data_IF_034753084327
#
_entry.id   IF_034753084327
#
_cell.length_a   1.000
_cell.length_b   1.000
_cell.length_c   1.000
_cell.angle_alpha   90.00
_cell.angle_beta   90.00
_cell.angle_gamma   90.00
#
_symmetry.space_group_name_H-M   'P 1'
#
loop_
_entity.id
_entity.type
_entity.pdbx_description
1 polymer ?
#
# COMPACT_ATOMS: atom_id res chain seq x y z
N UNK A 1 -17.25 -3.55 8.27
CA UNK A 1 -15.86 -3.99 7.36
C UNK A 1 -14.77 -3.46 7.82
N UNK A 2 -14.57 -2.91 8.85
CA UNK A 2 -13.01 -2.74 9.51
C UNK A 2 -11.59 -3.51 9.12
N UNK A 3 -12.19 -4.70 9.25
CA UNK A 3 -10.79 -5.79 9.27
C UNK A 3 -10.25 -5.79 7.23
N UNK A 4 -11.85 -5.76 6.44
CA UNK A 4 -10.72 -5.23 5.13
C UNK A 4 -9.86 -4.00 4.63
N UNK A 5 -10.05 -3.54 5.47
CA UNK A 5 -9.34 -1.70 5.16
C UNK A 5 -8.39 -1.92 6.12
N UNK A 6 -7.77 -2.60 7.54
CA UNK A 6 -6.86 -3.10 8.27
C UNK A 6 -5.82 -3.80 7.24
N UNK A 7 -6.73 -5.31 6.75
CA UNK A 7 -5.84 -5.97 5.73
C UNK A 7 -4.94 -5.11 4.63
N UNK A 8 -5.88 -4.34 4.05
CA UNK A 8 -5.04 -3.63 3.04
C UNK A 8 -4.11 -2.47 3.55
N UNK A 9 -4.22 -1.62 4.05
CA UNK A 9 -3.21 -1.06 5.29
C UNK A 9 -2.19 -2.13 5.78
N UNK A 10 -2.36 -2.72 6.19
CA UNK A 10 -0.97 -4.03 6.58
C UNK A 10 -0.27 -4.33 5.55
N UNK A 11 -1.02 -4.73 4.39
CA UNK A 11 -0.21 -5.40 3.44
C UNK A 11 0.27 -4.15 2.37
N UNK A 12 -0.12 -3.28 2.06
CA UNK A 12 0.89 -1.81 1.76
C UNK A 12 2.37 -2.14 3.00
N UNK A 13 1.98 -1.33 4.26
CA UNK A 13 2.81 -1.63 5.09
C UNK A 13 4.31 -2.63 4.71
N UNK A 14 3.82 -3.67 4.71
CA UNK A 14 4.67 -4.78 4.75
C UNK A 14 5.58 -4.64 3.19
N UNK A 15 4.69 -4.53 2.28
CA UNK A 15 5.02 -3.79 0.56
C UNK A 15 6.06 -2.77 0.38
N UNK A 16 5.75 -2.09 1.33
CA UNK A 16 6.45 -0.94 1.37
C UNK A 16 7.94 -1.30 2.06
N UNK A 17 8.39 -2.01 2.68
CA UNK A 17 9.37 -2.50 3.38
C UNK A 17 9.92 -3.40 2.96
N UNK A 18 9.27 -4.29 2.37
CA UNK A 18 10.02 -5.40 1.39
C UNK A 18 10.52 -4.87 0.06
N UNK A 19 9.83 -4.41 -0.89
CA UNK A 19 10.69 -3.37 -2.07
C UNK A 19 12.02 -2.12 -1.57
N UNK A 20 12.24 -1.92 -0.60
CA UNK A 20 14.04 -1.03 -0.57
C UNK A 20 14.75 -2.45 0.04
N UNK A 21 13.84 -3.21 0.51
CA UNK A 21 14.76 -4.16 1.14
C UNK A 21 15.47 -5.16 -0.06
N UNK A 22 14.44 -5.77 -0.95
CA UNK A 22 14.92 -6.12 -2.02
C UNK A 22 15.69 -5.87 -3.09
N UNK A 23 15.50 -4.38 -2.99
CA UNK A 23 16.54 -3.46 -4.02
C UNK A 23 17.47 -3.46 -3.46
N UNK A 24 17.66 -3.32 -2.67
CA UNK A 24 19.17 -3.25 -1.25
C UNK A 24 19.99 -4.38 -1.88
N UNK A 25 19.16 -5.76 -1.25
CA UNK A 25 19.76 -6.76 -1.91
C UNK A 25 20.51 -6.97 -3.13
N UNK A 26 19.45 -6.52 -4.00
CA UNK A 26 19.80 -6.63 -6.04
C UNK A 26 20.91 -5.74 -5.83
N UNK A 27 21.09 -4.24 -5.37
CA UNK A 27 22.35 -3.31 -5.55
C UNK A 27 23.55 -3.61 -4.73
N UNK A 28 23.36 -4.04 -3.14
CA UNK A 28 24.67 -3.77 -2.39
C UNK A 28 25.01 -5.40 -2.66
N UNK A 29 24.55 -6.94 -2.29
CA UNK A 29 24.93 -8.05 -2.80
C UNK A 29 25.37 -8.42 -4.66
N UNK A 30 24.74 -7.58 -5.13
CA UNK A 30 24.38 -7.73 -7.13
C UNK A 30 23.93 -9.43 -6.94
N UNK A 31 22.75 -9.14 -6.50
CA UNK A 31 21.83 -10.68 -6.27
C UNK A 31 21.02 -10.33 -7.26
N UNK A 32 21.00 -11.51 -8.68
CA UNK A 32 19.50 -10.94 -10.20
C UNK A 32 18.44 -11.56 -9.37
N UNK A 33 18.10 -12.42 -8.27
CA UNK A 33 17.07 -12.62 -8.49
C UNK A 33 16.07 -11.83 -7.37
N UNK A 34 17.12 -11.15 -6.64
CA UNK A 34 16.34 -10.22 -5.42
C UNK A 34 16.29 -8.96 -6.85
N UNK A 35 16.59 -8.76 -7.89
CA UNK A 35 16.09 -7.71 -8.60
C UNK A 35 14.79 -7.85 -9.05
N UNK A 36 14.94 -9.33 -9.89
CA UNK A 36 13.38 -9.93 -10.34
C UNK A 36 12.25 -9.82 -9.37
N UNK A 37 12.45 -10.13 -7.96
CA UNK A 37 11.61 -10.35 -7.05
C UNK A 37 11.05 -8.84 -6.76
N UNK A 38 12.08 -8.08 -6.76
CA UNK A 38 11.47 -6.18 -6.51
C UNK A 38 10.58 -5.91 -7.63
N UNK A 39 10.96 -6.00 -8.94
CA UNK A 39 10.11 -5.80 -9.75
C UNK A 39 8.29 -6.68 -9.98
N UNK A 40 8.50 -7.79 -9.36
CA UNK A 40 6.76 -8.39 -9.00
C UNK A 40 6.33 -8.22 -8.21
N UNK A 41 8.04 -7.26 -7.17
CA UNK A 41 7.09 -6.70 -5.78
C UNK A 41 6.16 -4.81 -6.23
N UNK A 42 6.60 -4.54 -6.83
CA UNK A 42 6.37 -3.05 -7.37
C UNK A 42 4.90 -3.26 -7.88
N UNK A 43 5.29 -4.12 -8.92
CA UNK A 43 3.93 -4.48 -9.73
C UNK A 43 2.82 -5.00 -9.04
N UNK A 44 2.89 -5.13 -7.87
CA UNK A 44 1.94 -5.54 -6.63
C UNK A 44 1.54 -4.66 -5.87
N UNK A 45 2.53 -3.80 -5.61
CA UNK A 45 2.42 -2.74 -4.95
C UNK A 45 1.49 -1.77 -5.27
N UNK A 46 1.80 -1.51 -6.96
CA UNK A 46 1.15 -0.93 -7.38
C UNK A 46 -0.52 -1.08 -7.50
N UNK A 47 -0.66 -2.05 -7.89
CA UNK A 47 -2.03 -3.41 -7.78
C UNK A 47 -2.71 -2.83 -6.13
N UNK A 48 -2.20 -2.68 -4.85
CA UNK A 48 -2.62 -2.62 -3.73
C UNK A 48 -2.90 -1.03 -3.49
N UNK A 49 -1.98 -0.10 -4.41
CA UNK A 49 -2.56 1.05 -3.84
C UNK A 49 -4.01 1.51 -4.76
N UNK A 50 -3.81 0.85 -5.72
CA UNK A 50 -4.57 1.43 -7.26
C UNK A 50 -6.55 0.50 -5.81
N UNK A 51 -6.07 -0.70 -5.90
CA UNK A 51 -7.08 -1.08 -4.89
C UNK A 51 -7.56 -0.52 -3.70
N UNK A 52 -6.44 0.76 -2.79
CA UNK A 52 -6.74 0.78 -1.98
C UNK A 52 -7.62 2.50 -2.23
N UNK A 53 -7.36 2.96 -3.28
CA UNK A 53 -7.64 4.26 -3.80
C UNK A 53 -8.93 4.10 -4.50
N UNK A 54 -9.43 2.83 -4.97
CA UNK A 54 -10.96 2.35 -5.27
C UNK A 54 -11.88 2.02 -4.06
N UNK A 55 -11.17 1.68 -2.94
CA UNK A 55 -11.81 1.12 -1.87
C UNK A 55 -12.04 2.19 -0.96
N UNK A 56 -11.34 3.81 -0.88
CA UNK A 56 -11.64 4.62 -0.18
C UNK A 56 -12.70 5.43 -1.70
N UNK A 57 -12.71 5.98 -2.38
CA UNK A 57 -13.69 6.25 -3.12
C UNK A 57 -14.56 5.62 -2.90
N UNK A 58 -15.25 4.14 -3.29
CA UNK A 58 -16.24 3.28 -3.13
C UNK A 58 -16.96 3.95 -1.98
N UNK A 59 -15.97 3.75 -0.38
CA UNK A 59 -16.85 4.47 0.72
C UNK A 59 -17.09 5.84 0.61
N UNK A 60 -16.19 6.65 -0.09
CA UNK A 60 -16.84 8.22 -0.29
C UNK A 60 -17.80 8.36 -0.93
N UNK A 61 -18.08 8.19 -2.42
CA UNK A 61 -18.97 8.05 -3.26
C UNK A 61 -20.22 7.51 -2.86
N UNK A 62 -20.60 6.62 -2.42
CA UNK A 62 -21.48 5.64 -2.45
C UNK A 62 -21.60 5.27 -0.95
N UNK A 63 -20.89 5.06 0.34
CA UNK A 63 -21.35 4.83 1.54
C UNK A 63 -21.26 6.49 2.24
N UNK A 64 -20.91 7.59 1.59
CA UNK A 64 -20.86 8.96 1.65
C UNK A 64 -20.16 9.17 3.50
N UNK A 65 -19.18 8.10 3.46
CA UNK A 65 -17.97 8.17 4.42
C UNK A 65 -17.51 9.66 4.75
N UNK A 66 -17.46 10.28 5.87
CA UNK A 66 -16.08 10.94 5.72
C UNK A 66 -14.86 10.53 6.44
N UNK A 67 -14.91 8.80 6.03
CA UNK A 67 -13.33 8.38 6.51
C UNK A 67 -12.04 9.15 5.45
N UNK A 68 -12.55 9.90 4.29
CA UNK A 68 -11.20 10.37 3.59
C UNK A 68 -11.09 11.99 3.83
N UNK A 69 -11.82 12.44 4.76
CA UNK A 69 -12.07 13.83 5.25
C UNK A 69 -11.11 13.28 6.53
N UNK A 70 -10.93 12.32 7.84
CA UNK A 70 -10.43 12.24 8.54
C UNK A 70 -8.60 12.06 8.33
N UNK A 71 -8.24 11.71 6.93
CA UNK A 71 -6.65 11.74 6.68
C UNK A 71 -6.32 13.18 6.02
N UNK A 72 -7.33 14.19 5.89
CA UNK A 72 -6.92 15.41 5.21
C UNK A 72 -7.22 16.73 6.58
N UNK A 73 -7.66 16.42 7.52
CA UNK A 73 -7.79 17.13 8.52
C UNK A 73 -7.97 16.01 9.86
N UNK A 74 -7.49 15.84 10.74
CA UNK A 74 -7.04 15.29 11.61
C UNK A 74 -8.22 16.16 12.80
N UNK A 75 -9.03 15.77 13.90
CA UNK A 75 -9.72 16.78 14.70
C UNK A 75 -9.06 17.07 15.59
N UNK A 76 -8.67 18.71 15.64
CA UNK A 76 -8.03 19.18 16.69
C UNK A 76 -8.71 19.04 17.96
N UNK A 77 -7.52 17.98 18.63
CA UNK A 77 -7.98 17.72 20.39
C UNK A 77 -7.38 18.58 20.81
#
# INVERSE_FOLDING_TARGET
MKFISETVHRLIYVMLLSLPASGALAWFFNIGSAAVVHEYLQALLLGLIAAHIAGALFQHLIRRSNVMMRMFAPEEV
#
